data_IF_499965385619
#
_entry.id   IF_499965385619
#
_cell.length_a   1.000
_cell.length_b   1.000
_cell.length_c   1.000
_cell.angle_alpha   90.00
_cell.angle_beta   90.00
_cell.angle_gamma   90.00
#
_symmetry.space_group_name_H-M   'P 1'
#
loop_
_entity.id
_entity.type
_entity.pdbx_description
1 polymer ?
#
# COMPACT_ATOMS: atom_id res chain seq x y z
N UNK A 1 -21.94 4.52 -12.35
CA UNK A 1 -21.61 3.25 -13.37
C UNK A 1 -22.76 3.53 -14.06
N UNK A 2 -22.15 3.25 -15.52
CA UNK A 2 -23.10 3.25 -16.81
C UNK A 2 -23.86 2.45 -16.92
N UNK A 3 -25.42 2.74 -17.51
CA UNK A 3 -26.62 2.23 -17.36
C UNK A 3 -26.23 1.14 -18.77
N UNK A 4 -27.03 0.51 -18.88
CA UNK A 4 -26.91 -0.40 -20.26
C UNK A 4 -27.56 -0.16 -21.17
N UNK A 5 -27.86 -0.41 -22.32
CA UNK A 5 -28.37 0.73 -23.63
C UNK A 5 -30.24 0.43 -23.36
N UNK A 6 -30.29 -0.76 -23.13
CA UNK A 6 -31.39 -1.48 -22.94
C UNK A 6 -32.48 -1.08 -21.79
N UNK A 7 -31.58 -0.84 -20.84
CA UNK A 7 -32.29 -0.22 -19.36
C UNK A 7 -32.61 0.79 -19.46
N UNK A 8 -31.24 2.25 -20.39
CA UNK A 8 -31.54 3.73 -20.41
C UNK A 8 -32.82 3.72 -21.37
N UNK A 9 -33.10 2.80 -22.29
CA UNK A 9 -34.50 2.96 -23.25
C UNK A 9 -35.99 2.66 -22.66
N UNK A 10 -35.83 2.26 -21.72
CA UNK A 10 -36.76 1.17 -20.76
C UNK A 10 -36.97 2.63 -19.59
N UNK A 11 -35.88 3.45 -18.87
CA UNK A 11 -35.88 4.03 -17.88
C UNK A 11 -36.55 5.20 -18.62
N UNK A 12 -36.12 5.13 -19.91
CA UNK A 12 -36.58 6.59 -20.65
C UNK A 12 -37.87 6.88 -20.89
N UNK A 13 -38.67 5.41 -21.15
CA UNK A 13 -40.02 5.17 -21.35
C UNK A 13 -40.89 4.89 -20.29
N UNK A 14 -40.30 4.52 -19.07
CA UNK A 14 -41.23 4.32 -17.62
C UNK A 14 -41.39 5.94 -17.19
N UNK A 15 -40.06 6.73 -17.17
CA UNK A 15 -40.35 8.24 -17.19
C UNK A 15 -41.54 8.74 -17.39
N UNK A 16 -41.60 8.58 -18.84
CA UNK A 16 -42.27 9.64 -20.07
C UNK A 16 -43.62 9.04 -19.86
N UNK A 17 -43.62 7.66 -19.56
CA UNK A 17 -45.50 7.59 -18.76
C UNK A 17 -45.61 7.84 -17.80
N UNK A 18 -44.82 7.87 -16.64
CA UNK A 18 -45.21 8.57 -15.44
C UNK A 18 -45.12 9.94 -15.24
N UNK A 19 -44.61 10.81 -16.23
CA UNK A 19 -45.13 12.19 -16.20
C UNK A 19 -46.26 12.62 -17.13
N UNK A 20 -46.65 11.86 -17.95
CA UNK A 20 -47.75 11.90 -18.55
C UNK A 20 -49.15 11.84 -17.58
N UNK A 21 -48.73 11.21 -16.92
CA UNK A 21 -49.73 10.70 -15.81
C UNK A 21 -49.97 11.46 -14.18
N UNK A 22 -49.02 11.56 -14.25
CA UNK A 22 -48.20 12.25 -12.45
C UNK A 22 -47.79 13.60 -12.62
N UNK A 23 -48.71 14.71 -12.31
CA UNK A 23 -47.94 15.57 -12.01
C UNK A 23 -47.18 15.99 -11.04
N UNK A 24 -45.67 16.56 -11.24
CA UNK A 24 -44.65 16.76 -10.33
C UNK A 24 -43.63 16.01 -10.40
N UNK A 25 -43.60 15.26 -11.26
CA UNK A 25 -41.98 14.21 -11.58
C UNK A 25 -41.18 15.26 -12.39
N UNK A 26 -40.46 15.50 -11.75
CA UNK A 26 -38.76 16.15 -12.30
C UNK A 26 -38.65 15.91 -14.18
N UNK A 27 -38.01 16.92 -14.83
CA UNK A 27 -37.25 16.81 -15.93
C UNK A 27 -35.97 15.80 -15.58
N UNK A 28 -36.06 14.74 -15.69
CA UNK A 28 -34.51 14.32 -15.62
C UNK A 28 -33.76 14.30 -17.08
N UNK A 29 -32.44 14.84 -16.66
CA UNK A 29 -31.61 14.92 -18.13
C UNK A 29 -31.71 13.26 -18.23
N UNK A 30 -31.21 13.15 -19.37
CA UNK A 30 -30.48 11.95 -19.89
C UNK A 30 -29.83 10.90 -19.00
N UNK A 31 -30.37 9.85 -18.35
CA UNK A 31 -29.93 9.26 -17.48
C UNK A 31 -29.01 8.26 -17.68
N UNK A 32 -27.76 8.48 -17.53
CA UNK A 32 -26.20 7.79 -18.22
C UNK A 32 -26.02 6.56 -17.30
N UNK A 33 -26.63 7.10 -15.85
CA UNK A 33 -26.09 5.62 -15.06
C UNK A 33 -27.12 5.30 -13.87
N UNK A 34 -26.64 4.36 -13.32
CA UNK A 34 -27.33 3.46 -12.72
C UNK A 34 -27.61 4.17 -11.26
N UNK A 35 -27.17 4.71 -10.68
CA UNK A 35 -27.62 5.47 -9.57
C UNK A 35 -28.89 6.43 -9.90
N UNK A 36 -28.36 7.29 -11.27
CA UNK A 36 -29.37 8.43 -11.41
C UNK A 36 -30.80 7.41 -12.10
N UNK A 37 -30.53 6.11 -12.52
CA UNK A 37 -31.35 5.26 -12.82
C UNK A 37 -32.46 4.87 -11.86
N UNK A 38 -31.82 4.51 -11.09
CA UNK A 38 -32.08 4.22 -9.84
C UNK A 38 -33.28 4.83 -9.02
N UNK A 39 -32.44 6.39 -8.66
CA UNK A 39 -33.23 7.51 -8.11
C UNK A 39 -34.41 8.06 -8.98
N UNK A 40 -34.60 8.10 -10.35
CA UNK A 40 -35.67 8.08 -11.09
C UNK A 40 -36.86 7.22 -11.07
N UNK A 41 -36.66 6.14 -11.22
CA UNK A 41 -37.28 4.69 -11.02
C UNK A 41 -37.96 4.91 -9.58
N UNK A 42 -37.42 5.20 -8.56
CA UNK A 42 -38.00 5.01 -6.87
C UNK A 42 -38.73 6.68 -6.93
N UNK A 43 -38.66 7.40 -7.71
CA UNK A 43 -39.61 9.12 -8.06
C UNK A 43 -40.49 8.34 -8.48
N UNK A 44 -40.84 7.60 -9.69
CA UNK A 44 -41.82 7.00 -10.48
C UNK A 44 -42.75 6.17 -9.35
N UNK A 45 -41.85 5.42 -9.16
CA UNK A 45 -42.33 4.31 -8.07
C UNK A 45 -43.63 4.80 -6.79
N UNK A 46 -42.67 5.60 -6.36
CA UNK A 46 -43.41 6.52 -4.82
C UNK A 46 -44.98 7.40 -5.49
N UNK A 47 -44.40 8.29 -6.45
CA UNK A 47 -45.97 8.64 -7.49
C UNK A 47 -46.74 7.88 -7.75
N UNK A 48 -46.94 6.38 -8.44
CA UNK A 48 -47.38 5.45 -8.84
C UNK A 48 -48.26 5.00 -7.52
N UNK A 49 -47.87 4.71 -6.19
CA UNK A 49 -48.11 4.11 -4.97
C UNK A 49 -48.79 5.53 -4.26
N UNK A 50 -48.90 6.87 -4.20
CA UNK A 50 -49.34 7.67 -3.74
C UNK A 50 -50.55 7.84 -4.50
N UNK A 51 -50.52 7.66 -5.69
CA UNK A 51 -51.55 7.26 -6.89
C UNK A 51 -53.02 6.56 -6.57
N UNK A 52 -52.09 5.49 -6.03
CA UNK A 52 -53.00 4.06 -5.98
C UNK A 52 -53.51 4.03 -4.37
N UNK A 53 -52.74 4.71 -3.46
CA UNK A 53 -53.26 4.83 -1.50
C UNK A 53 -54.55 6.13 -1.88
N UNK A 54 -54.26 6.95 -3.22
CA UNK A 54 -55.41 7.89 -2.70
C UNK A 54 -56.92 7.48 -2.51
N UNK A 55 -57.87 8.37 -2.67
CA UNK A 55 -59.04 8.08 -2.78
C UNK A 55 -59.59 7.68 -3.56
N UNK A 56 -59.14 7.85 -4.72
CA UNK A 56 -59.44 7.24 -6.47
C UNK A 56 -59.54 5.76 -6.41
N UNK A 57 -60.15 4.99 -7.14
CA UNK A 57 -60.02 3.15 -7.37
C UNK A 57 -58.57 3.30 -8.14
N UNK A 58 -58.59 2.31 -8.01
CA UNK A 58 -56.87 1.70 -8.85
C UNK A 58 -57.20 1.71 -10.58
N UNK A 59 -56.18 2.51 -10.89
CA UNK A 59 -56.44 2.50 -12.53
C UNK A 59 -55.29 1.05 -12.77
N UNK A 60 -55.91 0.01 -13.74
CA UNK A 60 -55.15 -0.96 -14.23
C UNK A 60 -53.51 -0.22 -15.01
N UNK A 61 -53.73 0.74 -15.40
CA UNK A 61 -52.58 1.22 -15.56
C UNK A 61 -51.13 1.90 -14.85
N UNK A 62 -51.79 1.86 -13.50
CA UNK A 62 -51.16 2.11 -12.75
C UNK A 62 -50.76 1.08 -11.94
N UNK A 63 -51.11 -0.26 -12.03
CA UNK A 63 -51.01 -0.97 -12.01
C UNK A 63 -49.92 -2.00 -12.77
N UNK A 64 -49.61 -1.74 -13.63
CA UNK A 64 -48.83 -2.15 -14.99
C UNK A 64 -47.85 -1.34 -14.65
N UNK A 65 -47.63 0.12 -14.79
CA UNK A 65 -46.69 1.23 -14.50
C UNK A 65 -45.96 0.61 -13.45
N UNK A 66 -46.43 0.59 -12.47
CA UNK A 66 -45.61 -0.15 -10.85
C UNK A 66 -44.85 -1.47 -11.02
N UNK A 67 -45.66 -2.46 -11.92
CA UNK A 67 -45.11 -3.98 -12.21
C UNK A 67 -43.99 -3.54 -13.23
N UNK A 68 -44.23 -2.84 -13.92
CA UNK A 68 -42.74 -2.70 -15.06
C UNK A 68 -41.90 -1.86 -14.47
N UNK A 69 -41.97 -0.87 -13.68
CA UNK A 69 -41.13 0.15 -12.36
C UNK A 69 -40.10 -0.95 -11.69
N UNK A 70 -40.93 -2.32 -10.79
CA UNK A 70 -40.42 -3.19 -9.99
C UNK A 70 -39.56 -4.10 -10.76
N UNK A 71 -39.67 -4.65 -12.01
CA UNK A 71 -39.32 -5.28 -12.85
C UNK A 71 -38.04 -4.52 -13.33
N UNK A 72 -37.94 -3.20 -13.86
CA UNK A 72 -36.60 -2.25 -13.92
C UNK A 72 -36.22 -2.44 -13.03
N UNK A 73 -36.57 -2.16 -11.76
CA UNK A 73 -35.45 -1.84 -10.19
C UNK A 73 -34.88 -3.05 -9.82
N UNK A 74 -35.30 -4.38 -10.15
CA UNK A 74 -35.11 -5.44 -10.20
C UNK A 74 -33.52 -6.08 -10.86
N UNK A 75 -34.07 -5.86 -12.37
CA UNK A 75 -33.02 -6.61 -13.41
C UNK A 75 -31.61 -4.97 -13.01
N UNK A 76 -32.05 -3.98 -12.97
CA UNK A 76 -30.64 -2.63 -12.88
C UNK A 76 -30.16 -3.30 -11.71
N UNK A 77 -30.88 -3.08 -10.48
CA UNK A 77 -29.77 -3.93 -9.29
C UNK A 77 -29.19 -5.05 -9.31
N UNK A 78 -29.76 -6.06 -9.96
CA UNK A 78 -29.28 -7.44 -9.92
C UNK A 78 -28.57 -7.38 -11.17
N UNK A 79 -27.88 -6.12 -11.57
CA UNK A 79 -27.42 -5.92 -13.43
C UNK A 79 -25.39 -5.22 -11.80
N UNK A 80 -26.37 -4.62 -11.23
CA UNK A 80 -24.95 -3.41 -10.35
C UNK A 80 -24.36 -4.94 -9.26
N UNK A 81 -24.81 -5.57 -8.72
CA UNK A 81 -24.02 -6.75 -7.86
C UNK A 81 -23.44 -7.37 -8.63
N UNK A 82 -23.81 -8.02 -9.68
CA UNK A 82 -23.09 -8.80 -10.55
C UNK A 82 -21.93 -8.08 -11.19
N UNK A 83 -21.75 -7.24 -11.37
CA UNK A 83 -20.58 -5.75 -12.08
C UNK A 83 -19.57 -5.23 -10.55
N UNK A 84 -20.45 -5.80 -9.52
CA UNK A 84 -19.44 -5.04 -8.18
C UNK A 84 -18.94 -6.35 -7.56
N UNK A 85 -19.39 -7.13 -7.76
CA UNK A 85 -18.58 -8.91 -7.46
C UNK A 85 -17.86 -8.91 -9.01
N UNK A 86 -18.02 -9.00 -9.91
CA UNK A 86 -17.12 -9.15 -11.25
C UNK A 86 -15.64 -8.43 -10.88
N UNK A 87 -16.30 -6.79 -10.27
CA UNK A 87 -14.86 -5.92 -10.17
C UNK A 87 -14.33 -5.87 -8.93
N UNK A 88 -14.58 -6.96 -7.87
CA UNK A 88 -14.28 -6.84 -6.86
C UNK A 88 -13.33 -8.13 -6.58
N UNK A 89 -14.08 -9.08 -7.55
CA UNK A 89 -13.20 -10.09 -8.15
C UNK A 89 -11.83 -9.68 -8.79
N UNK A 90 -12.02 -9.00 -9.89
CA UNK A 90 -11.21 -8.98 -10.74
C UNK A 90 -9.86 -7.83 -9.97
N UNK A 91 -10.00 -6.78 -9.03
CA UNK A 91 -9.29 -6.54 -8.21
C UNK A 91 -8.42 -7.11 -7.63
N UNK A 92 -9.29 -8.08 -6.51
CA UNK A 92 -8.60 -9.30 -5.51
C UNK A 92 -7.99 -10.10 -6.64
N UNK A 93 -7.97 -10.61 -7.82
CA UNK A 93 -7.34 -11.44 -8.35
C UNK A 93 -5.92 -10.44 -8.86
N UNK A 94 -5.98 -9.39 -9.49
CA UNK A 94 -4.80 -8.20 -9.09
C UNK A 94 -3.95 -8.08 -8.68
N UNK A 95 -4.54 -7.96 -7.40
CA UNK A 95 -4.06 -7.62 -6.15
C UNK A 95 -3.12 -9.08 -5.58
N UNK A 96 -3.47 -10.44 -5.75
CA UNK A 96 -3.12 -11.29 -5.13
C UNK A 96 -2.09 -12.06 -6.00
N UNK A 97 -2.18 -11.74 -7.30
CA UNK A 97 -0.60 -11.55 -8.08
C UNK A 97 0.59 -10.66 -7.85
N UNK A 98 0.31 -9.57 -7.15
CA UNK A 98 1.34 -9.18 -6.98
C UNK A 98 1.94 -9.23 -5.56
N UNK A 99 1.04 -9.64 -4.15
CA UNK A 99 1.35 -9.95 -3.20
C UNK A 99 2.67 -10.73 -3.05
N UNK A 100 3.17 -11.68 -3.78
CA UNK A 100 4.17 -12.51 -3.37
C UNK A 100 5.56 -12.14 -4.77
N UNK A 101 5.23 -10.59 -4.60
CA UNK A 101 6.57 -10.10 -5.31
C UNK A 101 7.62 -9.30 -3.84
N UNK A 102 8.67 -9.88 -4.05
CA UNK A 102 9.36 -8.95 -2.89
C UNK A 102 10.42 -8.23 -3.66
N UNK A 103 10.39 -8.17 -5.02
CA UNK A 103 11.62 -7.00 -6.04
C UNK A 103 10.95 -5.99 -6.31
N UNK A 104 10.84 -4.59 -6.05
CA UNK A 104 10.39 -3.61 -6.34
C UNK A 104 10.29 -3.21 -8.43
N UNK A 105 10.90 -3.75 -9.00
CA UNK A 105 11.22 -3.55 -10.35
C UNK A 105 10.16 -4.91 -11.04
N UNK A 106 10.49 -5.60 -10.88
CA UNK A 106 9.06 -6.96 -10.73
C UNK A 106 8.04 -6.46 -10.45
N UNK A 107 8.10 -5.94 -9.23
CA UNK A 107 6.14 -5.68 -8.61
C UNK A 107 5.97 -4.48 -9.83
N UNK A 108 6.45 -3.54 -10.40
CA UNK A 108 5.96 -2.30 -11.45
C UNK A 108 5.82 -3.03 -12.58
N UNK A 109 6.23 -4.22 -13.11
CA UNK A 109 6.16 -4.63 -14.27
C UNK A 109 4.94 -5.77 -14.34
N UNK A 110 4.41 -6.70 -13.13
CA UNK A 110 3.79 -7.05 -12.78
C UNK A 110 2.62 -6.18 -12.47
N UNK A 111 2.55 -5.46 -11.90
CA UNK A 111 1.19 -4.39 -11.64
C UNK A 111 0.65 -3.85 -13.47
N UNK A 112 1.54 -3.89 -13.74
CA UNK A 112 0.84 -3.19 -15.41
C UNK A 112 0.17 -4.17 -16.11
N UNK A 113 0.41 -5.47 -15.68
CA UNK A 113 -0.17 -5.98 -16.19
C UNK A 113 -1.48 -6.59 -15.39
N UNK A 114 -1.46 -6.84 -14.16
CA UNK A 114 -2.98 -6.54 -13.74
C UNK A 114 -3.48 -5.71 -13.20
N UNK A 115 -3.01 -4.23 -13.69
CA UNK A 115 -4.19 -3.29 -14.00
C UNK A 115 -5.02 -3.52 -15.13
N UNK A 116 -4.59 -4.15 -16.49
CA UNK A 116 -5.32 -4.58 -17.42
C UNK A 116 -6.31 -5.76 -17.39
N UNK A 117 -5.70 -6.35 -16.26
CA UNK A 117 -6.99 -7.36 -15.78
C UNK A 117 -8.77 -6.89 -15.47
N UNK A 118 -8.50 -4.95 -15.13
CA UNK A 118 -9.43 -4.76 -14.43
C UNK A 118 -10.27 -4.11 -15.65
N UNK A 119 -9.99 -5.15 -16.44
CA UNK A 119 -10.93 -4.32 -17.76
C UNK A 119 -10.20 -2.94 -18.62
N UNK A 120 -9.18 -3.29 -18.67
CA UNK A 120 -8.11 -1.80 -19.86
C UNK A 120 -7.18 -2.93 -20.24
N UNK A 121 -6.93 -2.57 -21.83
CA UNK A 121 -5.90 -3.32 -22.79
C UNK A 121 -4.78 -2.79 -22.60
N UNK A 122 -4.12 -1.51 -21.99
CA UNK A 122 -3.00 -1.17 -21.64
C UNK A 122 -2.84 -0.71 -20.43
N UNK A 123 -1.77 -0.14 -19.88
CA UNK A 123 -1.57 0.29 -18.23
C UNK A 123 -0.18 0.68 -18.57
N UNK A 124 0.21 1.92 -18.13
CA UNK A 124 1.46 2.18 -17.89
C UNK A 124 2.04 2.70 -16.25
N UNK A 125 2.73 2.26 -15.99
CA UNK A 125 3.26 2.41 -14.25
C UNK A 125 4.64 3.63 -14.52
N UNK A 126 4.10 4.94 -14.13
CA UNK A 126 5.03 5.63 -13.83
C UNK A 126 5.76 6.34 -12.42
N UNK A 127 6.49 6.62 -12.16
CA UNK A 127 7.37 6.95 -11.10
C UNK A 127 7.31 8.64 -11.10
N UNK A 128 7.09 9.19 -9.84
CA UNK A 128 7.44 10.71 -9.71
C UNK A 128 8.49 10.71 -8.77
N UNK A 129 9.21 11.55 -8.89
CA UNK A 129 10.34 11.81 -7.93
C UNK A 129 10.85 13.80 -8.36
N UNK A 130 10.52 14.72 -7.48
CA UNK A 130 11.61 15.85 -8.06
C UNK A 130 10.55 16.64 -8.70
N UNK A 131 9.07 16.05 -8.96
CA UNK A 131 8.94 16.68 -9.84
C UNK A 131 8.63 16.16 -11.48
N UNK A 132 9.80 15.04 -11.29
CA UNK A 132 9.46 14.71 -12.84
C UNK A 132 8.94 12.96 -12.61
N UNK A 133 7.86 13.09 -14.08
CA UNK A 133 7.13 12.00 -14.28
C UNK A 133 8.04 11.21 -15.02
N UNK A 134 8.45 9.59 -14.73
CA UNK A 134 9.25 9.12 -15.89
C UNK A 134 8.03 7.45 -15.70
N UNK A 135 8.17 6.78 -16.87
CA UNK A 135 7.24 5.93 -16.93
C UNK A 135 8.19 4.71 -16.72
N UNK A 136 7.86 3.73 -16.07
CA UNK A 136 8.89 2.68 -15.17
C UNK A 136 8.96 1.33 -15.85
N UNK A 137 7.40 0.61 -15.93
CA UNK A 137 6.79 -0.37 -16.69
C UNK A 137 5.27 -0.14 -17.56
N UNK A 138 5.69 -0.90 -18.30
CA UNK A 138 3.86 -0.84 -18.88
C UNK A 138 3.54 -2.40 -19.48
N UNK A 139 2.31 -2.39 -19.63
CA UNK A 139 2.06 -3.78 -20.32
C UNK A 139 1.16 -3.09 -21.67
N UNK A 140 1.44 -3.67 -22.78
CA UNK A 140 -0.16 -3.50 -24.01
C UNK A 140 -0.63 -5.14 -24.36
N UNK A 141 -1.59 -5.51 -24.05
CA UNK A 141 -2.48 -7.00 -24.21
C UNK A 141 -2.03 -7.70 -25.59
N UNK A 142 -1.98 -7.21 -26.55
CA UNK A 142 -1.59 -7.26 -27.88
C UNK A 142 -0.10 -7.02 -28.63
N UNK A 143 0.96 -6.22 -27.48
CA UNK A 143 1.87 -6.18 -28.06
C UNK A 143 3.29 -5.54 -27.04
N UNK A 144 3.67 -6.33 -26.31
CA UNK A 144 4.40 -6.17 -25.56
C UNK A 144 5.54 -5.05 -25.67
N UNK A 145 6.28 -5.13 -27.14
CA UNK A 145 7.59 -4.14 -27.47
C UNK A 145 7.21 -2.63 -27.83
N UNK A 146 5.71 -2.78 -28.24
CA UNK A 146 5.06 -0.97 -28.35
C UNK A 146 5.13 -0.62 -26.79
N UNK A 147 4.53 -1.67 -25.97
CA UNK A 147 4.49 -1.14 -24.55
C UNK A 147 5.99 -0.71 -24.09
N UNK A 148 7.36 -1.56 -24.27
CA UNK A 148 8.15 -1.08 -24.24
C UNK A 148 8.83 0.02 -24.66
N UNK A 149 8.42 0.69 -25.93
CA UNK A 149 9.01 1.42 -26.55
C UNK A 149 8.68 2.86 -25.74
N UNK A 150 7.58 2.66 -25.59
CA UNK A 150 6.93 3.78 -24.82
C UNK A 150 7.29 3.93 -23.38
N UNK A 151 7.91 2.94 -22.73
CA UNK A 151 9.13 3.26 -21.20
C UNK A 151 10.14 3.61 -22.08
N UNK A 152 10.46 3.25 -22.76
CA UNK A 152 12.20 3.73 -23.18
C UNK A 152 12.26 5.07 -23.44
N UNK A 153 11.23 5.69 -24.20
CA UNK A 153 10.68 7.19 -25.07
C UNK A 153 10.39 7.98 -23.67
N UNK A 154 9.62 7.42 -22.70
CA UNK A 154 9.93 8.48 -21.71
C UNK A 154 10.94 8.43 -20.40
N UNK A 155 11.87 7.34 -20.11
CA UNK A 155 12.45 7.55 -19.69
C UNK A 155 14.03 8.24 -19.89
N UNK A 156 14.11 8.41 -21.56
CA UNK A 156 14.79 8.64 -22.51
C UNK A 156 14.41 10.67 -22.57
N UNK A 157 13.86 10.92 -22.49
CA UNK A 157 12.97 12.46 -22.29
C UNK A 157 11.75 12.65 -21.06
N UNK A 158 12.37 12.34 -20.07
CA UNK A 158 11.53 12.96 -18.60
C UNK A 158 10.55 14.19 -18.77
N UNK A 159 9.43 14.28 -18.22
CA UNK A 159 9.06 15.10 -18.12
C UNK A 159 8.70 16.11 -16.84
N UNK A 160 8.53 17.26 -17.07
CA UNK A 160 8.39 18.18 -15.63
C UNK A 160 7.08 17.74 -15.47
N UNK A 161 6.28 18.28 -14.13
CA UNK A 161 5.04 17.67 -13.90
C UNK A 161 4.89 19.46 -13.45
N UNK A 162 3.67 19.78 -14.56
CA UNK A 162 3.25 21.37 -14.40
C UNK A 162 2.38 21.61 -14.54
N UNK A 163 1.56 22.32 -13.94
CA UNK A 163 0.17 22.98 -13.62
C UNK A 163 -0.62 22.71 -14.75
N UNK A 164 -0.31 22.56 -16.06
CA UNK A 164 -0.81 22.48 -17.09
C UNK A 164 -1.04 20.86 -18.03
N UNK A 165 -0.74 19.93 -16.81
CA UNK A 165 -0.55 18.66 -17.08
C UNK A 165 -1.86 18.37 -16.33
N UNK A 166 -2.77 17.23 -16.86
CA UNK A 166 -3.59 16.60 -16.29
C UNK A 166 -3.67 15.90 -15.22
N UNK A 167 -2.10 15.37 -15.12
CA UNK A 167 -1.43 14.66 -13.47
C UNK A 167 -1.35 15.54 -12.40
N UNK A 168 -1.10 16.57 -12.77
CA UNK A 168 -0.59 17.67 -11.51
C UNK A 168 -2.31 17.63 -10.43
N UNK A 169 -3.48 17.29 -11.47
CA UNK A 169 -4.71 17.27 -10.60
C UNK A 169 -4.42 16.13 -9.64
N UNK A 170 -3.84 15.10 -9.85
CA UNK A 170 -3.97 13.75 -9.58
C UNK A 170 -3.04 14.10 -7.89
N UNK A 171 -2.11 14.92 -7.95
CA UNK A 171 -0.73 15.89 -6.81
C UNK A 171 -1.21 16.81 -6.48
N UNK A 172 -2.98 17.50 -6.43
CA UNK A 172 -3.30 18.47 -5.95
C UNK A 172 -4.23 17.40 -4.88
N UNK A 173 -5.06 17.05 -5.68
CA UNK A 173 -6.50 16.37 -5.32
C UNK A 173 -6.35 14.67 -4.39
N UNK A 174 -5.21 14.38 -4.84
CA UNK A 174 -5.12 12.93 -4.80
C UNK A 174 -5.74 11.85 -4.52
N UNK A 175 -6.66 11.84 -6.06
CA UNK A 175 -7.69 11.49 -6.77
C UNK A 175 -7.82 10.79 -7.99
N UNK A 176 -7.93 9.80 -8.52
CA UNK A 176 -7.90 9.19 -10.07
C UNK A 176 -8.74 10.77 -10.55
N UNK A 177 -8.39 10.26 -12.11
CA UNK A 177 -8.59 11.60 -13.36
C UNK A 177 -9.18 10.25 -14.15
N UNK A 178 -9.92 11.40 -15.20
CA UNK A 178 -10.71 10.84 -16.24
C UNK A 178 -9.88 11.60 -17.27
N UNK A 179 -9.37 11.14 -18.55
CA UNK A 179 -9.05 11.98 -19.46
C UNK A 179 -10.00 11.48 -20.88
N UNK A 180 -11.18 11.96 -21.11
CA UNK A 180 -11.85 11.71 -22.03
C UNK A 180 -11.71 12.06 -23.71
N UNK A 181 -10.80 13.20 -23.69
CA UNK A 181 -10.32 13.60 -25.15
C UNK A 181 -8.79 14.33 -24.64
N UNK A 182 -7.77 13.57 -25.30
CA UNK A 182 -6.45 14.31 -24.81
C UNK A 182 -5.95 15.11 -25.93
N UNK A 183 -7.07 15.34 -27.07
CA UNK A 183 -6.69 16.55 -27.74
C UNK A 183 -7.33 17.90 -27.46
N UNK A 184 -7.92 17.67 -26.41
CA UNK A 184 -8.35 18.76 -26.11
C UNK A 184 -8.00 19.51 -25.03
N UNK A 185 -7.03 18.96 -24.63
CA UNK A 185 -6.27 19.48 -23.38
C UNK A 185 -5.02 20.60 -23.79
N UNK A 186 -5.12 21.47 -22.71
CA UNK A 186 -4.33 22.88 -23.06
C UNK A 186 -2.45 22.12 -23.44
N UNK A 187 -2.44 21.10 -22.58
CA UNK A 187 -0.87 20.48 -22.28
C UNK A 187 -1.06 18.88 -22.04
N UNK A 188 -0.30 18.47 -22.80
CA UNK A 188 -0.02 16.54 -22.55
C UNK A 188 1.23 16.38 -23.07
N UNK A 189 1.66 14.88 -22.34
CA UNK A 189 3.16 14.93 -22.41
C UNK A 189 3.32 13.79 -23.92
N UNK A 190 3.74 15.20 -24.93
CA UNK A 190 3.51 14.60 -26.62
C UNK A 190 4.58 13.77 -26.96
N UNK A 191 5.45 13.48 -26.34
CA UNK A 191 6.34 12.36 -26.37
C UNK A 191 5.92 11.05 -26.25
N UNK A 192 5.11 10.67 -25.42
CA UNK A 192 4.12 9.60 -25.14
C UNK A 192 3.17 9.68 -25.98
N UNK A 193 2.63 10.16 -25.64
CA UNK A 193 0.80 10.25 -26.90
C UNK A 193 1.50 9.85 -28.27
N UNK A 194 2.04 10.47 -29.00
CA UNK A 194 2.34 10.26 -30.38
C UNK A 194 2.89 8.91 -30.19
N UNK A 195 3.42 8.19 -29.54
CA UNK A 195 3.61 6.84 -29.86
C UNK A 195 2.80 5.90 -29.32
N UNK A 196 1.89 5.83 -28.18
CA UNK A 196 1.22 5.60 -27.50
C UNK A 196 -0.07 5.94 -28.20
N UNK A 197 -0.23 6.79 -28.70
CA UNK A 197 -1.74 6.82 -30.10
C UNK A 197 -3.07 7.07 -28.67
N UNK A 198 -2.82 7.04 -27.25
CA UNK A 198 -4.01 6.83 -26.62
C UNK A 198 -4.87 8.79 -27.11
N UNK A 199 -6.23 8.73 -27.25
CA UNK A 199 -6.74 9.31 -26.72
C UNK A 199 -7.97 9.47 -25.95
N UNK A 200 -7.92 8.51 -25.20
CA UNK A 200 -8.81 8.57 -23.69
C UNK A 200 -8.10 7.82 -22.79
N UNK A 201 -8.26 8.04 -21.17
CA UNK A 201 -7.03 6.93 -20.75
C UNK A 201 -7.90 7.89 -19.24
N UNK A 202 -7.68 6.61 -18.08
CA UNK A 202 -7.55 6.51 -16.30
C UNK A 202 -6.29 6.65 -16.04
N UNK A 203 -6.75 7.96 -15.28
CA UNK A 203 -4.82 7.87 -14.57
C UNK A 203 -5.36 7.66 -12.76
N UNK A 204 -4.42 6.78 -12.40
CA UNK A 204 -4.73 6.67 -10.48
C UNK A 204 -3.49 6.71 -9.75
N UNK A 205 -3.24 8.17 -8.75
CA UNK A 205 -1.99 8.14 -8.09
C UNK A 205 -1.45 6.67 -6.94
N UNK A 206 -0.19 6.51 -7.38
CA UNK A 206 -0.03 5.74 -6.56
C UNK A 206 0.82 6.31 -5.52
N UNK A 207 0.11 6.20 -3.84
CA UNK A 207 0.10 6.79 -2.58
C UNK A 207 1.46 5.97 -1.69
N UNK A 208 2.58 7.27 -1.57
CA UNK A 208 3.38 6.52 -0.20
C UNK A 208 3.02 7.31 0.92
N UNK A 209 2.92 7.38 1.94
CA UNK A 209 3.01 8.04 2.98
C UNK A 209 2.08 9.24 3.32
N UNK A 210 1.41 9.27 1.97
CA UNK A 210 0.51 10.20 2.06
C UNK A 210 1.09 11.21 0.56
N UNK A 211 1.85 11.22 0.02
CA UNK A 211 2.44 11.41 -0.63
C UNK A 211 2.55 10.87 -2.34
N UNK A 212 2.21 11.26 -3.44
CA UNK A 212 2.24 10.93 -4.67
C UNK A 212 3.69 10.35 -5.19
N UNK A 213 4.07 8.65 -5.17
CA UNK A 213 5.14 8.23 -5.40
C UNK A 213 5.10 7.76 -6.97
N UNK A 214 3.91 7.66 -7.61
CA UNK A 214 3.81 7.74 -9.13
C UNK A 214 2.49 7.92 -9.60
N UNK A 215 2.36 6.69 -11.01
CA UNK A 215 0.98 7.26 -11.24
C UNK A 215 0.75 5.91 -12.09
N UNK A 216 -0.60 4.82 -11.76
CA UNK A 216 -0.91 3.98 -12.40
C UNK A 216 -1.80 4.91 -13.60
N UNK A 217 -1.42 4.59 -14.88
CA UNK A 217 -2.39 5.10 -16.07
C UNK A 217 -2.99 3.76 -16.92
N UNK A 218 -4.01 4.09 -17.33
CA UNK A 218 -4.83 3.05 -18.18
C UNK A 218 -5.89 3.11 -19.00
N UNK A 219 -5.86 2.83 -20.25
CA UNK A 219 -6.65 2.76 -21.46
C UNK A 219 -7.25 1.58 -21.81
N UNK A 220 -8.29 1.26 -23.25
CA UNK A 220 -8.60 0.69 -23.35
C UNK A 220 -8.73 0.70 -25.38
N UNK A 221 -7.73 1.17 -25.45
CA UNK A 221 -7.29 1.36 -27.14
C UNK A 221 -7.64 0.22 -27.87
N UNK A 222 -8.03 -0.68 -27.70
CA UNK A 222 -8.51 -2.15 -29.05
C UNK A 222 -10.33 -2.03 -28.50
N UNK A 223 -10.69 -1.95 -27.38
CA UNK A 223 -12.09 -2.18 -27.22
C UNK A 223 -12.95 -0.94 -27.39
N UNK A 224 -12.36 0.23 -27.64
CA UNK A 224 -12.92 1.56 -28.10
C UNK A 224 -13.98 1.85 -27.25
N UNK A 225 -14.30 1.55 -25.60
CA UNK A 225 -14.75 1.58 -24.80
C UNK A 225 -15.23 3.41 -23.91
N UNK A 226 -16.27 3.74 -24.15
CA UNK A 226 -16.11 5.08 -22.65
C UNK A 226 -15.55 4.11 -21.58
N UNK A 227 -15.06 5.28 -20.64
CA UNK A 227 -14.51 4.85 -19.29
C UNK A 227 -16.31 4.89 -18.67
N UNK A 228 -16.49 4.09 -16.73
CA UNK A 228 -17.31 4.36 -15.87
C UNK A 228 -16.69 5.57 -14.93
N UNK A 229 -17.57 5.36 -13.78
CA UNK A 229 -17.05 5.66 -12.47
C UNK A 229 -16.83 4.52 -12.01
N UNK A 230 -16.47 3.54 -12.45
CA UNK A 230 -16.41 1.82 -12.15
C UNK A 230 -14.94 2.09 -12.48
N UNK A 231 -14.85 2.21 -13.43
CA UNK A 231 -13.70 2.19 -13.98
C UNK A 231 -12.54 3.30 -13.67
N UNK A 232 -12.63 3.72 -12.76
CA UNK A 232 -11.78 5.12 -11.87
C UNK A 232 -11.83 4.71 -10.98
N UNK A 233 -12.78 4.40 -10.49
CA UNK A 233 -12.53 3.78 -8.89
C UNK A 233 -12.01 2.51 -8.93
N UNK A 234 -12.01 1.63 -9.69
CA UNK A 234 -11.25 0.19 -9.38
C UNK A 234 -9.99 0.23 -9.65
N UNK A 235 -9.00 1.56 -10.83
CA UNK A 235 -8.22 1.52 -10.98
C UNK A 235 -7.61 2.46 -9.54
N UNK A 236 -8.51 3.43 -9.13
CA UNK A 236 -7.98 4.48 -8.10
C UNK A 236 -7.78 3.47 -7.07
N UNK A 237 -8.38 2.54 -6.90
CA UNK A 237 -8.01 1.18 -5.20
C UNK A 237 -6.84 0.30 -5.48
N UNK A 238 -6.79 0.37 -7.07
CA UNK A 238 -5.45 -0.59 -7.58
C UNK A 238 -4.16 0.28 -7.20
N UNK A 239 -4.29 1.85 -7.08
CA UNK A 239 -2.99 2.33 -7.61
C UNK A 239 -2.79 2.70 -5.79
N UNK A 240 -4.20 2.60 -4.78
CA UNK A 240 -3.88 2.53 -3.23
C UNK A 240 -3.32 1.53 -3.01
N UNK A 241 -3.42 0.42 -3.47
CA UNK A 241 -3.43 -0.89 -3.30
C UNK A 241 -2.20 -1.28 -3.90
N UNK A 242 -1.57 -0.63 -4.25
CA UNK A 242 0.15 -0.61 -5.37
C UNK A 242 1.03 0.04 -4.15
N UNK A 243 0.31 1.19 -4.27
CA UNK A 243 1.08 2.52 -3.17
C UNK A 243 1.60 1.57 -1.66
N UNK A 244 0.63 0.96 -0.88
CA UNK A 244 1.00 0.52 -0.07
C UNK A 244 1.70 -0.96 -0.08
N UNK A 245 1.41 -1.56 -1.26
CA UNK A 245 2.21 -2.88 -1.13
C UNK A 245 4.13 -2.37 -1.68
N UNK A 246 4.38 -1.10 -2.90
CA UNK A 246 5.43 -0.52 -2.24
C UNK A 246 5.94 -0.04 -1.13
N UNK A 247 5.43 0.87 -0.52
CA UNK A 247 5.67 1.27 0.97
C UNK A 247 6.03 0.35 1.91
N UNK A 248 5.36 -1.05 1.58
CA UNK A 248 6.23 -2.13 2.58
C UNK A 248 7.17 -3.07 2.02
N UNK A 249 7.09 -2.77 0.88
CA UNK A 249 8.56 -3.33 0.39
C UNK A 249 9.80 -2.08 0.40
N UNK A 250 9.57 -0.99 0.33
CA UNK A 250 10.73 0.15 0.53
C UNK A 250 10.80 0.30 2.16
N UNK A 251 9.97 -0.30 2.83
CA UNK A 251 10.58 0.08 4.43
C UNK A 251 11.00 -1.49 4.78
N UNK A 252 10.83 -2.53 3.94
CA UNK A 252 11.94 -3.75 4.16
C UNK A 252 12.84 -3.23 3.66
N UNK A 253 12.99 -2.91 3.04
CA UNK A 253 14.44 -3.06 2.12
C UNK A 253 15.53 -1.79 2.98
N UNK A 254 14.88 -0.64 3.57
CA UNK A 254 15.46 0.08 4.41
C UNK A 254 16.08 -0.67 5.93
N UNK A 255 15.25 -1.50 6.02
CA UNK A 255 15.22 -2.06 7.95
C UNK A 255 16.22 -2.94 7.09
N UNK A 256 16.47 -3.58 5.84
CA UNK A 256 17.63 -4.83 5.86
C UNK A 256 19.16 -3.68 5.46
N UNK A 257 18.87 -2.28 5.05
CA UNK A 257 20.06 -1.53 5.08
C UNK A 257 20.52 -1.46 6.02
N UNK A 258 19.64 -0.77 7.14
CA UNK A 258 19.93 0.22 8.41
C UNK A 258 20.30 -1.09 9.56
N UNK A 259 19.96 -2.50 9.24
CA UNK A 259 20.70 -3.80 9.70
C UNK A 259 22.00 -3.92 9.65
N UNK A 260 22.30 -4.27 8.19
CA UNK A 260 23.60 -4.13 7.65
C UNK A 260 24.62 -3.19 7.96
N UNK A 261 23.99 -1.89 8.23
CA UNK A 261 25.25 -0.96 8.55
C UNK A 261 25.27 -1.20 10.30
N UNK A 262 24.11 -1.46 10.76
CA UNK A 262 24.65 -2.25 12.53
C UNK A 262 25.50 -3.07 12.25
N UNK A 263 25.50 -4.49 11.86
CA UNK A 263 26.45 -5.26 10.89
C UNK A 263 27.87 -4.85 10.78
N UNK A 264 28.00 -3.85 9.78
CA UNK A 264 29.11 -3.49 9.24
C UNK A 264 30.03 -2.74 10.61
N UNK A 265 29.19 -1.95 11.54
CA UNK A 265 29.97 -0.74 12.38
C UNK A 265 30.61 -2.34 13.62
N UNK A 266 29.61 -3.16 13.73
CA UNK A 266 29.80 -4.30 14.91
C UNK A 266 31.43 -4.65 14.39
N UNK A 267 31.17 -5.27 13.55
CA UNK A 267 32.72 -6.18 12.63
C UNK A 267 33.78 -5.00 12.70
N UNK A 268 33.40 -3.56 12.14
CA UNK A 268 34.95 -2.41 12.50
C UNK A 268 35.31 -2.36 13.64
N UNK A 269 34.06 -2.48 14.79
CA UNK A 269 34.67 -2.44 16.15
C UNK A 269 35.56 -3.74 16.40
N UNK A 270 34.95 -4.79 16.28
CA UNK A 270 36.15 -6.10 16.25
C UNK A 270 37.16 -6.13 15.68
N UNK A 271 37.33 -5.15 14.50
CA UNK A 271 38.52 -5.16 13.59
C UNK A 271 39.28 -4.28 14.48
N UNK A 272 38.74 -2.88 14.82
CA UNK A 272 39.23 -1.95 15.64
C UNK A 272 40.40 -2.70 17.15
N UNK A 273 39.65 -3.97 17.67
CA UNK A 273 39.95 -4.25 18.61
C UNK A 273 41.21 -4.97 18.18
N UNK A 274 40.97 -5.83 17.20
CA UNK A 274 42.29 -6.81 16.69
C UNK A 274 43.30 -5.95 16.44
N UNK A 275 43.41 -4.39 16.03
CA UNK A 275 44.34 -3.80 15.73
C UNK A 275 44.98 -3.42 16.21
N UNK A 276 44.16 -2.93 17.80
CA UNK A 276 44.57 -2.31 18.87
C UNK A 276 45.48 -3.73 19.78
N UNK A 277 45.37 -4.60 19.47
CA UNK A 277 45.86 -6.03 19.97
C UNK A 277 47.01 -5.81 19.31
N UNK A 278 47.38 -5.50 18.57
CA UNK A 278 48.91 -5.96 17.59
C UNK A 278 50.08 -6.24 18.39
N UNK A 279 50.11 -6.97 19.31
CA UNK A 279 50.88 -7.52 19.79
C UNK A 279 51.21 -9.03 20.34
N UNK A 280 51.50 -10.08 19.69
CA UNK A 280 51.64 -11.63 19.80
C UNK A 280 52.60 -11.68 20.67
N UNK A 281 51.31 -12.12 22.01
CA UNK A 281 51.84 -11.80 23.61
C UNK A 281 52.84 -13.62 23.33
N UNK A 282 54.22 -13.27 22.99
CA UNK A 282 55.01 -13.90 23.60
C UNK A 282 55.68 -14.13 24.80
N UNK A 283 55.00 -14.52 26.08
CA UNK A 283 55.20 -14.34 26.80
C UNK A 283 56.91 -14.94 27.79
N UNK A 284 57.15 -13.92 27.91
CA UNK A 284 58.77 -14.15 28.71
C UNK A 284 58.60 -15.71 29.16
N UNK A 285 59.76 -16.43 28.57
CA UNK A 285 59.91 -17.72 29.23
C UNK A 285 60.40 -17.79 30.37
N UNK A 286 59.64 -17.61 31.66
CA UNK A 286 60.07 -18.00 33.36
C UNK A 286 60.09 -19.29 33.10
N UNK A 287 60.92 -20.27 32.44
CA UNK A 287 61.60 -21.61 32.27
C UNK A 287 61.85 -21.96 33.87
N UNK A 288 61.05 -22.75 34.42
CA UNK A 288 61.52 -23.44 35.89
C UNK A 288 60.30 -23.84 36.93
N UNK A 289 59.46 -24.55 36.71
CA UNK A 289 59.09 -25.96 37.64
C UNK A 289 58.22 -26.83 36.83
N UNK A 290 57.99 -27.37 36.52
CA UNK A 290 57.37 -28.63 36.23
C UNK A 290 56.25 -29.13 37.35
N UNK A 291 54.71 -29.54 37.43
CA UNK A 291 54.41 -30.79 37.55
C UNK A 291 52.80 -30.98 37.45
N UNK A 292 52.35 -31.34 36.28
CA UNK A 292 51.61 -33.14 36.49
C UNK A 292 50.19 -32.54 36.35
N UNK A 293 48.94 -32.64 35.51
CA UNK A 293 48.20 -33.59 35.60
C UNK A 293 46.87 -33.11 35.94
N UNK A 294 45.71 -33.79 35.11
CA UNK A 294 44.32 -33.93 35.06
C UNK A 294 43.41 -33.13 36.30
N UNK A 295 42.12 -32.81 35.33
CA UNK A 295 41.02 -31.61 35.63
C UNK A 295 40.30 -32.44 37.22
N UNK A 296 39.14 -31.41 37.18
CA UNK A 296 38.11 -30.93 36.32
C UNK A 296 37.17 -29.54 36.95
N UNK A 297 36.40 -28.99 36.12
CA UNK A 297 35.60 -27.83 36.23
C UNK A 297 35.18 -27.89 37.86
N UNK A 298 35.83 -26.52 38.43
CA UNK A 298 34.95 -25.78 39.56
C UNK A 298 35.20 -24.37 39.82
N UNK A 299 34.16 -23.28 39.76
CA UNK A 299 34.78 -22.30 40.86
C UNK A 299 34.94 -20.74 39.67
N UNK A 300 34.45 -20.05 39.95
CA UNK A 300 33.80 -18.52 39.41
C UNK A 300 32.68 -17.90 40.11
N UNK A 301 32.32 -18.59 41.05
CA UNK A 301 31.61 -18.04 42.12
C UNK A 301 31.91 -16.96 43.36
N UNK A 302 33.15 -17.01 43.38
CA UNK A 302 34.50 -16.39 43.98
C UNK A 302 34.42 -15.26 43.81
N UNK A 303 34.36 -14.01 42.50
CA UNK A 303 34.28 -13.06 42.25
C UNK A 303 33.65 -11.62 42.35
N UNK A 304 32.68 -12.26 42.74
CA UNK A 304 31.56 -11.17 43.36
C UNK A 304 31.27 -11.26 44.62
N UNK A 305 30.64 -9.96 45.51
CA UNK A 305 30.26 -10.21 46.89
C UNK A 305 29.18 -10.66 46.95
N UNK A 306 28.48 -11.14 48.04
CA UNK A 306 27.33 -11.31 48.10
C UNK A 306 26.36 -10.59 47.79
N UNK A 307 26.34 -9.44 47.80
CA UNK A 307 26.01 -7.76 47.42
C UNK A 307 26.06 -7.57 45.72
N UNK A 308 26.77 -7.80 45.38
CA UNK A 308 27.21 -7.68 44.48
C UNK A 308 26.27 -8.84 43.19
N UNK A 309 26.15 -10.29 43.90
CA UNK A 309 25.43 -11.05 43.44
C UNK A 309 23.92 -10.69 43.27
N UNK A 310 23.69 -10.50 43.98
CA UNK A 310 22.12 -10.18 44.23
C UNK A 310 21.36 -8.70 43.36
N UNK A 311 22.54 -8.20 43.50
CA UNK A 311 22.24 -6.67 42.26
C UNK A 311 22.37 -7.59 41.01
N UNK A 312 23.29 -8.29 40.55
CA UNK A 312 23.53 -8.48 39.45
C UNK A 312 22.07 -9.64 38.93
N UNK A 313 21.90 -10.53 39.68
CA UNK A 313 20.64 -11.20 40.01
C UNK A 313 19.41 -10.61 39.56
N UNK A 314 19.02 -9.26 40.18
CA UNK A 314 17.75 -8.49 39.63
C UNK A 314 17.96 -7.81 38.39
N UNK A 315 19.13 -7.53 38.17
CA UNK A 315 19.35 -6.70 37.03
C UNK A 315 19.20 -7.57 35.60
N UNK A 316 19.54 -9.34 36.02
CA UNK A 316 19.27 -10.18 34.85
C UNK A 316 17.37 -10.20 34.76
N UNK A 317 17.14 -10.33 35.71
CA UNK A 317 15.41 -10.14 36.09
C UNK A 317 15.20 -9.08 35.21
N UNK A 318 15.54 -8.30 34.54
CA UNK A 318 14.92 -6.74 34.05
C UNK A 318 14.64 -5.38 35.49
N UNK A 319 15.55 -5.62 36.57
CA UNK A 319 14.95 -4.70 37.39
C UNK A 319 15.98 -3.39 37.18
N UNK A 320 15.34 -2.26 37.09
CA UNK A 320 15.62 -0.88 36.98
C UNK A 320 16.19 -0.09 38.36
N UNK A 321 17.50 0.50 38.52
CA UNK A 321 18.09 0.65 39.41
C UNK A 321 17.60 1.38 40.58
N UNK A 322 15.78 2.12 40.12
CA UNK A 322 15.06 2.44 41.59
C UNK A 322 14.23 1.04 41.94
N UNK A 323 13.79 -0.09 41.25
CA UNK A 323 13.62 -1.26 41.43
C UNK A 323 14.47 -1.74 42.37
N UNK A 324 15.51 -2.05 41.97
CA UNK A 324 16.95 -2.68 43.04
C UNK A 324 17.12 -2.12 43.97
N UNK A 325 17.26 -0.46 44.19
CA UNK A 325 17.19 0.03 45.39
C UNK A 325 16.41 0.28 46.42
N UNK A 326 15.14 -0.13 46.09
CA UNK A 326 14.25 -0.75 47.17
C UNK A 326 13.77 -2.17 47.50
N UNK A 327 14.34 -2.92 46.51
CA UNK A 327 14.05 -4.35 47.21
C UNK A 327 15.27 -4.61 47.53
N UNK A 328 16.65 -3.24 47.86
CA UNK A 328 17.36 -3.94 48.80
C UNK A 328 18.11 -2.97 50.07
N UNK A 329 16.66 -2.12 50.10
CA UNK A 329 16.45 -0.94 50.91
C UNK A 329 17.97 -0.09 51.01
N UNK A 330 18.18 0.21 49.72
CA UNK A 330 19.57 1.22 49.59
C UNK A 330 19.45 2.16 48.55
N UNK A 331 19.99 3.53 48.40
CA UNK A 331 20.06 4.41 47.11
C UNK A 331 20.61 3.91 46.07
N UNK A 332 19.82 4.58 44.74
CA UNK A 332 19.99 4.54 43.79
C UNK A 332 21.87 4.61 43.43
N UNK A 333 22.09 5.92 43.78
CA UNK A 333 23.36 6.13 43.70
C UNK A 333 24.56 4.99 44.54
N UNK A 334 23.86 4.26 45.19
CA UNK A 334 24.63 3.03 45.81
C UNK A 334 24.53 1.57 45.04
N UNK A 335 23.32 1.79 43.77
CA UNK A 335 23.43 0.30 43.16
C UNK A 335 23.76 0.61 42.32
N UNK A 336 24.25 2.34 41.79
CA UNK A 336 25.22 2.74 40.79
C UNK A 336 26.71 1.95 40.70
N UNK A 337 27.15 2.45 42.05
CA UNK A 337 28.30 2.16 42.56
C UNK A 337 28.54 0.56 42.34
N UNK A 338 27.16 -0.15 42.89
CA UNK A 338 27.96 -1.66 42.90
C UNK A 338 28.01 -2.03 41.37
N UNK A 339 27.20 -1.52 40.67
CA UNK A 339 27.14 -1.91 38.47
C UNK A 339 28.40 -1.74 38.50
N UNK A 340 28.91 -0.64 38.68
CA UNK A 340 30.86 0.00 38.27
C UNK A 340 31.69 -1.48 38.88
N UNK A 341 31.61 -1.63 39.86
CA UNK A 341 32.08 -2.68 40.81
C UNK A 341 32.21 -4.27 39.82
N UNK A 342 31.11 -4.11 39.81
CA UNK A 342 30.42 -5.08 38.78
C UNK A 342 30.89 -5.55 37.78
N UNK A 343 30.95 -4.09 36.66
CA UNK A 343 31.09 -4.11 35.31
C UNK A 343 33.11 -4.72 35.24
N UNK A 344 33.44 -3.63 36.58
CA UNK A 344 35.06 -3.54 36.49
C UNK A 344 35.39 -5.23 36.76
N UNK A 345 35.00 -6.62 37.86
CA UNK A 345 35.05 -7.41 37.98
C UNK A 345 34.99 -8.38 37.66
N UNK A 346 34.00 -8.24 36.14
CA UNK A 346 33.52 -9.24 35.43
C UNK A 346 34.20 -8.80 33.74
N UNK A 347 34.74 -7.80 34.14
CA UNK A 347 35.60 -7.12 32.57
C UNK A 347 33.89 -6.79 31.93
N UNK A 348 32.65 -6.69 32.07
CA UNK A 348 32.04 -6.53 31.20
C UNK A 348 31.59 -4.59 30.65
N UNK A 349 31.38 -4.28 29.89
CA UNK A 349 31.78 -2.94 29.77
C UNK A 349 30.19 -2.27 29.81
N UNK A 350 28.89 -2.87 29.68
CA UNK A 350 27.61 -2.72 29.67
C UNK A 350 26.69 -3.44 30.85
N UNK A 351 25.56 -3.14 30.72
CA UNK A 351 24.42 -3.85 31.80
C UNK A 351 24.18 -4.90 30.68
N UNK A 352 23.75 -5.11 29.56
CA UNK A 352 24.04 -6.09 28.73
C UNK A 352 24.96 -7.19 28.69
N UNK A 353 26.01 -6.57 28.83
CA UNK A 353 27.17 -7.83 28.84
C UNK A 353 26.92 -8.48 30.13
N UNK A 354 26.79 -8.15 30.72
CA UNK A 354 27.13 -8.29 32.44
C UNK A 354 25.91 -9.37 32.71
N UNK A 355 24.57 -8.86 32.09
CA UNK A 355 23.50 -10.13 32.10
C UNK A 355 23.71 -11.17 30.89
N UNK A 356 24.17 -10.92 29.86
CA UNK A 356 24.33 -12.18 28.65
C UNK A 356 25.65 -12.90 29.84
N UNK A 357 26.98 -12.34 30.27
CA UNK A 357 27.80 -13.12 31.55
C UNK A 357 26.86 -14.16 32.65
N UNK A 358 25.86 -13.28 33.44
CA UNK A 358 25.21 -14.09 34.28
C UNK A 358 24.51 -15.08 33.46
N UNK A 359 23.47 -15.21 32.68
CA UNK A 359 22.87 -16.22 32.02
C UNK A 359 23.95 -17.36 31.59
N UNK A 360 25.18 -17.00 30.77
CA UNK A 360 26.59 -18.02 30.76
C UNK A 360 26.56 -18.76 31.86
N UNK A 361 26.45 -18.47 32.83
CA UNK A 361 26.92 -18.99 34.40
C UNK A 361 25.77 -19.91 34.98
N UNK A 362 24.58 -19.42 35.15
CA UNK A 362 23.03 -19.97 35.22
C UNK A 362 22.76 -21.15 34.49
N UNK A 363 22.94 -21.04 33.49
CA UNK A 363 22.94 -22.21 32.15
C UNK A 363 23.27 -23.71 31.92
#
# INVERSE_FOLDING_TARGET
>A
MSLQTQDRVEVADLLATARARYPGIGSAAAVTDCAEALDVLDEVWRAAVDALTGTAPPDAHDIELLSRVKSALTRIHASEVERVDTALASLRDATAEIEQIDDPAHLLNRAAIAATNLGFDRALISSVADGQWVPVAGHIERDPTWASQIVAAGQEHPEVIDAALPEAEMLRRLRPILVDDVHRLPRCYATIIDIAKGQRYVAAPIMSCGNVIGFVHADAFYRSRPFTNSDIRLLGLFGEYLGATMSRLMMLDELRALRAQVDGITSRIAELECSWSGRTHRRPSLAGAALDAAGPHRGTASVLTRRELEVLELVANGATNARIARALTISEGTVKGHMKHIFRKLGTANRAEAVSYWLRLNS
#
